data_IF_133897171066
#
_entry.id   IF_133897171066
#
_cell.length_a   1.000
_cell.length_b   1.000
_cell.length_c   1.000
_cell.angle_alpha   90.00
_cell.angle_beta   90.00
_cell.angle_gamma   90.00
#
_symmetry.space_group_name_H-M   'P 1'
#
loop_
_entity.id
_entity.type
_entity.pdbx_description
1 polymer ?
#
# COMPACT_ATOMS: atom_id res chain seq x y z
N UNK A 1 32.98 50.51 18.10
CA UNK A 1 31.89 50.04 17.88
C UNK A 1 32.23 49.40 16.77
N UNK A 2 33.10 48.15 16.91
CA UNK A 2 33.16 47.38 15.70
C UNK A 2 33.16 45.87 15.97
N UNK A 3 32.80 45.21 17.31
CA UNK A 3 32.52 44.05 17.24
C UNK A 3 31.22 43.69 17.00
N UNK A 4 29.99 44.40 16.95
CA UNK A 4 28.69 43.99 16.61
C UNK A 4 28.30 43.72 15.21
N UNK A 5 29.28 44.13 14.41
CA UNK A 5 29.11 44.35 12.96
C UNK A 5 29.51 42.87 12.05
N UNK A 6 30.78 42.43 12.77
CA UNK A 6 31.27 41.20 12.43
C UNK A 6 30.39 40.68 12.70
N UNK A 7 29.71 39.96 14.06
CA UNK A 7 28.26 38.99 14.11
C UNK A 7 27.54 38.79 13.05
N UNK A 8 26.78 40.18 12.52
CA UNK A 8 25.91 40.58 11.98
C UNK A 8 26.17 39.85 10.48
N UNK A 9 27.37 39.84 9.82
CA UNK A 9 27.80 39.32 8.42
C UNK A 9 28.12 37.91 8.31
N UNK A 10 28.74 37.40 9.37
CA UNK A 10 28.69 35.99 9.59
C UNK A 10 27.29 34.88 10.19
N UNK A 11 26.73 36.26 10.64
CA UNK A 11 25.60 35.39 11.12
C UNK A 11 24.56 34.64 9.42
N UNK A 12 24.46 36.23 9.01
CA UNK A 12 24.01 35.95 7.64
C UNK A 12 24.80 35.02 6.37
N UNK A 13 25.99 35.34 6.65
CA UNK A 13 26.90 33.98 5.50
C UNK A 13 26.54 32.25 5.99
N UNK A 14 26.43 31.97 7.17
CA UNK A 14 25.70 30.87 7.73
C UNK A 14 24.54 30.84 7.37
N UNK A 15 23.60 31.57 7.55
CA UNK A 15 22.54 31.81 7.01
C UNK A 15 21.53 31.07 5.38
N UNK A 16 23.05 31.81 5.14
CA UNK A 16 23.22 32.11 3.14
C UNK A 16 23.56 30.20 3.01
N UNK A 17 24.63 29.98 3.56
CA UNK A 17 25.18 28.97 3.20
C UNK A 17 24.13 27.56 3.90
N UNK A 18 23.45 27.61 5.10
CA UNK A 18 22.75 26.98 5.18
C UNK A 18 21.33 27.12 4.25
N UNK A 19 20.88 27.84 3.69
CA UNK A 19 19.76 27.89 2.66
C UNK A 19 20.83 27.47 1.61
N UNK A 20 21.76 27.56 0.70
CA UNK A 20 22.28 27.18 -0.26
C UNK A 20 22.41 25.16 0.19
N UNK A 21 22.35 24.66 1.29
CA UNK A 21 22.51 23.33 1.07
C UNK A 21 21.19 22.83 1.37
N UNK A 22 20.36 23.50 1.99
CA UNK A 22 18.80 23.32 1.72
C UNK A 22 18.24 22.95 0.54
N UNK A 23 18.71 24.16 -0.65
CA UNK A 23 18.40 23.91 -2.01
C UNK A 23 19.00 22.96 -2.80
N UNK A 24 20.81 22.61 -2.58
CA UNK A 24 21.26 21.49 -2.72
C UNK A 24 20.70 20.31 -2.26
N UNK A 25 19.83 20.14 -1.34
CA UNK A 25 19.52 18.83 -0.93
C UNK A 25 17.47 18.79 -1.68
N UNK A 26 17.21 20.14 -1.93
CA UNK A 26 16.14 19.42 -2.85
C UNK A 26 15.79 19.48 -4.44
N UNK A 27 16.84 18.96 -4.66
CA UNK A 27 16.84 17.81 -5.95
C UNK A 27 16.61 16.52 -5.37
N UNK A 28 14.55 16.47 -5.49
CA UNK A 28 14.45 15.41 -5.14
C UNK A 28 14.91 14.28 -6.47
N UNK A 29 15.62 13.49 -6.46
CA UNK A 29 16.25 12.65 -7.40
C UNK A 29 14.79 11.86 -8.17
N UNK A 30 14.49 12.57 -8.99
CA UNK A 30 13.07 11.56 -9.85
C UNK A 30 14.09 10.19 -10.37
N UNK A 31 13.24 9.24 -9.70
CA UNK A 31 13.77 8.21 -10.13
C UNK A 31 13.89 7.54 -12.25
N UNK A 32 15.18 7.54 -12.29
CA UNK A 32 15.74 7.45 -13.72
C UNK A 32 15.61 5.97 -13.87
N UNK A 33 15.61 4.91 -15.57
CA UNK A 33 16.35 4.01 -15.44
C UNK A 33 17.68 3.50 -15.39
N UNK A 34 17.26 2.44 -14.71
CA UNK A 34 19.37 2.22 -13.94
C UNK A 34 19.90 1.29 -14.90
N UNK A 35 19.34 0.65 -15.74
CA UNK A 35 20.27 0.32 -17.21
C UNK A 35 19.31 -0.08 -18.43
N UNK A 36 19.76 -0.69 -19.61
CA UNK A 36 18.54 -1.35 -20.75
C UNK A 36 19.22 -2.90 -20.79
N UNK A 37 18.08 -3.68 -21.01
CA UNK A 37 17.92 -5.01 -20.67
C UNK A 37 17.79 -5.54 -22.67
N UNK A 38 18.11 -6.13 -23.06
CA UNK A 38 18.50 -6.55 -24.33
C UNK A 38 17.50 -7.95 -24.67
N UNK A 39 16.40 -7.76 -25.15
CA UNK A 39 15.65 -8.88 -25.46
C UNK A 39 16.06 -9.79 -25.74
N UNK A 40 16.07 -11.54 -25.59
CA UNK A 40 15.76 -12.37 -26.25
C UNK A 40 14.71 -12.85 -26.77
N UNK A 41 15.04 -13.88 -27.87
CA UNK A 41 14.02 -14.25 -28.53
C UNK A 41 13.66 -15.76 -27.63
N UNK A 42 12.29 -15.74 -27.13
CA UNK A 42 11.82 -16.87 -26.14
C UNK A 42 11.92 -17.95 -27.23
N UNK A 43 12.45 -19.12 -26.57
CA UNK A 43 11.96 -20.58 -27.09
C UNK A 43 10.87 -20.87 -27.76
N UNK A 44 10.07 -21.90 -28.65
CA UNK A 44 8.91 -21.93 -28.90
C UNK A 44 7.99 -22.15 -27.34
N UNK A 45 6.72 -22.12 -27.39
CA UNK A 45 6.17 -22.26 -26.39
C UNK A 45 6.43 -21.47 -24.54
N UNK A 46 7.85 -20.88 -24.72
CA UNK A 46 8.13 -20.60 -23.32
C UNK A 46 7.52 -19.27 -23.08
N UNK A 47 7.46 -18.68 -23.60
CA UNK A 47 6.41 -17.12 -23.07
C UNK A 47 4.82 -17.42 -23.21
N UNK A 48 4.13 -17.52 -22.01
CA UNK A 48 3.05 -16.85 -21.88
C UNK A 48 2.42 -15.51 -22.31
N UNK A 49 1.30 -15.57 -23.03
CA UNK A 49 0.71 -14.56 -23.00
C UNK A 49 -0.90 -14.59 -22.53
N UNK A 50 -1.00 -15.34 -21.70
CA UNK A 50 -2.21 -15.25 -20.76
C UNK A 50 -1.92 -13.44 -19.97
N UNK A 51 -3.06 -12.41 -19.57
CA UNK A 51 -3.73 -11.68 -18.56
C UNK A 51 -3.18 -10.04 -19.90
N UNK A 52 -2.49 -10.37 -21.01
CA UNK A 52 -2.04 -9.41 -22.21
C UNK A 52 -0.59 -9.22 -21.52
N UNK A 53 0.59 -10.49 -21.33
CA UNK A 53 1.50 -10.24 -20.73
C UNK A 53 2.24 -10.26 -22.07
N UNK A 54 3.10 -9.91 -22.84
CA UNK A 54 3.93 -9.42 -23.74
C UNK A 54 5.28 -10.46 -23.66
N UNK A 55 5.81 -11.16 -24.82
CA UNK A 55 6.69 -11.76 -24.94
C UNK A 55 8.10 -10.76 -25.45
N UNK A 56 9.18 -10.72 -24.81
CA UNK A 56 10.63 -10.00 -25.10
C UNK A 56 10.89 -10.36 -27.01
N UNK A 57 10.87 -9.44 -27.30
CA UNK A 57 11.55 -9.06 -28.76
C UNK A 57 13.00 -9.38 -28.98
N UNK A 58 13.53 -9.92 -29.82
CA UNK A 58 14.75 -10.28 -29.74
C UNK A 58 15.57 -8.70 -30.47
N UNK A 59 16.28 -8.35 -30.02
CA UNK A 59 16.77 -7.27 -29.83
C UNK A 59 16.45 -5.73 -29.71
N UNK A 60 15.60 -5.86 -29.56
CA UNK A 60 14.58 -4.61 -28.52
C UNK A 60 15.68 -4.30 -26.93
N UNK A 61 16.04 -2.85 -26.37
CA UNK A 61 16.07 -2.94 -25.30
C UNK A 61 15.06 -2.71 -24.40
N UNK A 62 15.00 -3.13 -23.05
CA UNK A 62 13.95 -2.67 -22.13
C UNK A 62 14.28 -1.79 -21.10
N UNK A 63 13.88 -1.07 -20.72
CA UNK A 63 14.30 -0.07 -19.81
C UNK A 63 14.23 -0.60 -18.26
N UNK A 64 15.20 -0.82 -17.43
CA UNK A 64 15.00 -1.59 -15.92
C UNK A 64 15.31 -0.54 -14.48
N UNK A 65 14.56 -0.65 -13.70
CA UNK A 65 14.99 0.11 -12.59
C UNK A 65 14.87 -0.57 -11.07
N UNK A 66 15.54 0.07 -11.04
CA UNK A 66 16.01 -0.39 -9.24
C UNK A 66 15.18 0.61 -8.29
N UNK A 67 14.56 1.84 -8.70
CA UNK A 67 13.76 2.78 -8.32
C UNK A 67 12.31 2.60 -8.63
N UNK A 68 11.45 3.54 -7.86
CA UNK A 68 9.98 3.60 -7.61
C UNK A 68 9.51 4.88 -7.69
N UNK A 69 8.48 5.96 -8.72
CA UNK A 69 8.39 7.20 -8.16
C UNK A 69 7.85 6.88 -6.53
N UNK A 70 8.52 8.29 -6.13
CA UNK A 70 8.50 8.45 -4.85
C UNK A 70 6.62 8.28 -4.11
N UNK A 71 6.40 7.55 -3.04
CA UNK A 71 5.00 7.19 -2.19
C UNK A 71 4.71 8.33 -1.90
N UNK A 72 3.43 8.80 -2.45
CA UNK A 72 2.88 9.93 -1.47
C UNK A 72 1.50 9.61 -1.52
N UNK A 73 0.82 10.07 -0.34
CA UNK A 73 -0.86 9.78 -0.53
C UNK A 73 -1.66 10.56 -1.68
N UNK A 74 -1.34 10.89 -2.83
CA UNK A 74 -1.56 10.71 -4.27
C UNK A 74 -0.13 10.18 -5.23
N UNK A 75 0.49 8.60 -4.99
CA UNK A 75 0.83 8.26 -5.60
C UNK A 75 0.03 7.75 -6.73
N UNK A 76 0.62 8.44 -8.03
CA UNK A 76 0.02 7.42 -9.71
C UNK A 76 0.69 6.21 -9.67
N UNK A 77 -0.17 5.29 -9.73
CA UNK A 77 0.27 4.15 -10.51
C UNK A 77 -0.60 3.60 -11.60
N UNK A 78 0.24 2.38 -11.85
CA UNK A 78 -0.48 1.78 -12.90
C UNK A 78 -0.93 0.30 -12.42
N UNK A 79 -2.32 -0.42 -12.39
CA UNK A 79 -2.76 -1.26 -11.93
C UNK A 79 -2.84 -2.23 -12.88
N UNK A 80 -2.34 -4.06 -13.24
CA UNK A 80 -2.28 -4.39 -14.03
C UNK A 80 -2.71 -6.10 -13.05
N UNK A 81 -3.41 -6.83 -14.01
CA UNK A 81 -3.66 -8.37 -13.39
C UNK A 81 -3.17 -9.07 -13.63
N UNK A 82 -2.82 -10.05 -12.85
CA UNK A 82 -1.99 -11.15 -12.58
C UNK A 82 -2.57 -12.27 -11.87
N UNK A 83 -2.49 -13.50 -12.23
CA UNK A 83 -2.84 -14.55 -11.32
C UNK A 83 -1.83 -15.11 -10.43
N UNK A 84 -1.68 -15.16 -8.94
CA UNK A 84 -0.90 -15.43 -7.84
C UNK A 84 -1.07 -16.89 -7.76
N UNK A 85 -2.10 -17.70 -8.97
CA UNK A 85 -2.36 -19.10 -8.30
C UNK A 85 -1.28 -20.14 -8.91
N UNK A 86 -0.92 -21.72 -8.58
CA UNK A 86 -0.33 -22.42 -9.03
C UNK A 86 -0.76 -22.54 -10.39
N UNK A 87 0.33 -22.52 -11.49
CA UNK A 87 0.19 -22.72 -12.75
C UNK A 87 -0.61 -21.58 -13.44
N UNK A 88 -1.28 -19.85 -12.52
CA UNK A 88 -1.18 -19.38 -13.20
C UNK A 88 0.07 -18.29 -14.03
N UNK A 89 -0.03 -16.94 -14.56
CA UNK A 89 0.94 -16.55 -15.32
C UNK A 89 1.77 -15.71 -14.05
N UNK A 90 1.71 -15.67 -13.14
CA UNK A 90 2.16 -15.08 -11.91
C UNK A 90 3.73 -15.66 -11.83
N UNK A 91 3.91 -17.07 -12.55
CA UNK A 91 4.83 -17.82 -12.92
C UNK A 91 5.25 -18.50 -10.95
N UNK A 92 6.18 -18.15 -10.46
CA UNK A 92 6.46 -19.03 -9.36
C UNK A 92 5.91 -18.87 -8.09
N UNK A 93 5.68 -19.27 -6.90
CA UNK A 93 5.50 -19.20 -5.66
C UNK A 93 6.32 -17.31 -5.05
N UNK A 94 5.34 -17.12 -4.83
CA UNK A 94 5.40 -15.29 -4.28
C UNK A 94 6.39 -14.96 -3.50
N UNK A 95 7.34 -14.07 -3.58
CA UNK A 95 8.66 -13.65 -2.93
C UNK A 95 8.82 -13.45 -1.62
N UNK A 96 7.10 -13.09 -0.74
CA UNK A 96 7.42 -12.94 0.52
C UNK A 96 7.33 -13.45 1.06
N UNK A 97 6.42 -14.77 0.96
CA UNK A 97 6.23 -16.09 1.68
C UNK A 97 6.35 -17.43 1.08
N UNK A 98 7.02 -17.62 -0.08
CA UNK A 98 7.28 -18.88 -1.08
C UNK A 98 5.84 -19.60 -0.81
N UNK A 99 4.11 -18.68 -1.18
CA UNK A 99 3.12 -19.49 -1.57
C UNK A 99 2.42 -19.26 -2.94
N UNK A 100 1.94 -19.83 -3.13
CA UNK A 100 0.66 -19.38 -4.63
C UNK A 100 -0.56 -18.79 -3.44
N UNK A 101 -1.24 -17.78 -4.18
CA UNK A 101 -2.42 -16.89 -3.89
C UNK A 101 -3.18 -17.16 -4.71
N UNK A 102 -4.28 -17.51 -4.09
CA UNK A 102 -5.80 -17.75 -4.87
C UNK A 102 -6.17 -16.73 -5.56
N UNK A 103 -6.48 -16.43 -6.43
CA UNK A 103 -7.69 -14.99 -7.22
C UNK A 103 -8.30 -14.34 -6.84
N UNK A 104 -8.87 -15.38 -5.78
CA UNK A 104 -9.99 -14.50 -4.97
C UNK A 104 -9.63 -14.12 -3.24
N UNK A 105 -8.20 -13.58 -3.84
CA UNK A 105 -7.59 -13.45 -1.83
C UNK A 105 -7.36 -11.51 -2.60
N UNK A 106 -7.39 -10.81 -2.07
CA UNK A 106 -7.15 -9.34 -2.36
C UNK A 106 -5.20 -9.70 -2.09
N UNK A 107 -4.87 -9.89 -3.21
CA UNK A 107 -3.30 -9.77 -2.90
C UNK A 107 -2.31 -8.83 -4.14
N UNK A 108 -1.47 -8.52 -4.00
CA UNK A 108 -0.64 -8.03 -5.38
C UNK A 108 0.85 -8.10 -5.00
N UNK A 109 1.45 -7.91 -6.08
CA UNK A 109 2.43 -7.80 -6.59
C UNK A 109 3.51 -5.95 -6.42
N UNK A 110 4.15 -5.20 -5.99
CA UNK A 110 5.05 -4.37 -6.58
C UNK A 110 5.71 -3.82 -7.42
N UNK A 111 6.16 -2.91 -8.08
CA UNK A 111 7.34 -2.76 -8.74
C UNK A 111 8.67 -2.71 -7.59
N UNK A 112 9.77 -3.28 -8.38
CA UNK A 112 11.23 -3.67 -6.89
C UNK A 112 11.16 -2.37 -6.38
N UNK A 113 11.70 -0.84 -6.75
CA UNK A 113 11.22 0.20 -5.74
C UNK A 113 10.47 0.29 -5.15
N UNK A 114 9.28 0.35 -5.01
CA UNK A 114 7.95 -0.18 -4.22
C UNK A 114 8.28 -1.20 -2.99
N UNK A 115 8.44 -2.17 -4.11
CA UNK A 115 8.62 -3.57 -3.08
C UNK A 115 9.53 -3.42 -2.24
N UNK A 116 10.76 -2.44 -1.99
CA UNK A 116 11.46 -2.15 -0.86
C UNK A 116 12.49 -3.30 -0.26
N UNK A 117 12.75 -3.94 -0.96
CA UNK A 117 13.40 -5.32 -0.39
C UNK A 117 12.65 -5.87 0.61
N UNK A 118 11.62 -6.07 0.33
CA UNK A 118 10.58 -7.10 1.28
C UNK A 118 10.45 -6.27 2.24
N UNK A 119 10.41 -4.92 2.59
CA UNK A 119 10.22 -4.25 3.77
C UNK A 119 8.61 -3.81 3.82
N UNK A 120 7.87 -4.35 2.49
CA UNK A 120 6.24 -4.04 2.82
C UNK A 120 6.17 -5.58 2.50
N UNK A 121 6.73 -6.45 2.73
CA UNK A 121 6.14 -8.08 2.39
C UNK A 121 5.03 -8.11 3.64
N UNK A 122 3.89 -8.87 3.17
CA UNK A 122 2.47 -8.96 3.90
C UNK A 122 2.07 -8.13 4.88
N UNK A 123 2.53 -6.76 4.60
CA UNK A 123 1.79 -5.63 4.76
C UNK A 123 0.62 -5.57 3.68
N UNK A 124 -0.36 -4.89 4.56
CA UNK A 124 -1.55 -4.34 3.57
C UNK A 124 -1.45 -2.90 3.14
N UNK A 125 -1.93 -2.34 1.59
CA UNK A 125 -1.73 -1.35 1.05
C UNK A 125 -3.33 -1.02 0.79
N UNK A 126 -3.66 -0.05 0.48
CA UNK A 126 -5.11 0.55 0.52
C UNK A 126 -5.02 0.85 -1.24
N UNK A 127 -5.72 0.19 -2.01
CA UNK A 127 -5.46 0.75 -3.39
C UNK A 127 -6.86 1.39 -3.52
N UNK A 128 -6.38 2.72 -4.01
CA UNK A 128 -7.78 3.77 -5.11
C UNK A 128 -7.84 4.22 -6.51
N UNK A 129 -9.34 3.42 -6.84
CA UNK A 129 -9.15 3.70 -7.98
C UNK A 129 -10.67 3.20 -8.74
N UNK A 130 -11.37 3.77 -9.96
CA UNK A 130 -12.69 3.55 -10.50
C UNK A 130 -13.57 4.26 -9.04
N UNK A 131 -13.48 5.37 -8.25
CA UNK A 131 -14.39 5.51 -7.51
C UNK A 131 -14.24 4.44 -6.13
N UNK A 132 -13.64 3.89 -6.39
CA UNK A 132 -13.46 2.84 -5.20
C UNK A 132 -12.39 2.84 -3.93
N UNK A 133 -12.14 1.63 -3.38
CA UNK A 133 -10.90 1.23 -2.47
C UNK A 133 -11.12 0.15 -2.10
N UNK A 134 -9.60 -0.63 -2.03
CA UNK A 134 -9.88 -1.92 -1.78
C UNK A 134 -8.32 -2.20 -1.02
N UNK A 135 -8.14 -2.83 0.19
CA UNK A 135 -7.41 -3.52 1.15
C UNK A 135 -6.44 -4.75 0.74
N UNK A 136 -5.30 -4.43 0.13
CA UNK A 136 -4.88 -5.76 -0.44
C UNK A 136 -3.55 -6.20 -0.23
N UNK A 137 -2.43 -6.90 0.26
CA UNK A 137 -2.22 -8.18 1.04
C UNK A 137 -0.71 -7.80 -0.35
N UNK A 138 0.34 -6.59 0.51
CA UNK A 138 1.86 -7.45 -0.39
C UNK A 138 2.39 -8.60 -0.64
N UNK A 139 2.40 -9.47 -1.30
CA UNK A 139 2.71 -11.04 -1.47
C UNK A 139 4.33 -11.24 -2.64
N UNK A 140 3.95 -10.22 -3.29
CA UNK A 140 5.40 -10.45 -4.12
C UNK A 140 6.40 -9.26 -4.82
N UNK A 141 7.16 -9.43 -5.41
CA UNK A 141 7.89 -8.43 -6.67
C UNK A 141 7.21 -8.37 -7.90
N UNK A 142 6.95 -7.49 -8.52
CA UNK A 142 6.77 -7.43 -9.88
C UNK A 142 8.55 -6.97 -10.62
N UNK A 143 9.37 -7.43 -10.61
CA UNK A 143 10.32 -7.41 -11.08
C UNK A 143 10.71 -6.52 -11.97
N UNK A 144 11.57 -5.12 -11.89
CA UNK A 144 11.80 -4.08 -12.71
C UNK A 144 13.49 -4.36 -13.07
N UNK A 145 14.33 -4.81 -12.83
CA UNK A 145 15.49 -5.54 -12.43
C UNK A 145 15.56 -6.13 -13.61
N UNK A 146 15.22 -7.46 -13.88
CA UNK A 146 15.43 -8.09 -14.40
C UNK A 146 14.23 -8.60 -15.79
N UNK A 147 14.54 -9.58 -16.35
CA UNK A 147 13.87 -9.86 -17.48
C UNK A 147 14.39 -10.88 -18.96
N UNK A 148 12.89 -11.47 -19.63
CA UNK A 148 13.03 -11.71 -21.07
C UNK A 148 14.32 -13.35 -20.95
N UNK A 149 14.45 -13.78 -19.66
CA UNK A 149 14.99 -14.88 -19.68
C UNK A 149 13.90 -16.62 -18.83
N UNK A 150 14.69 -17.34 -18.75
CA UNK A 150 13.47 -18.27 -18.56
C UNK A 150 13.27 -18.27 -17.18
N UNK A 151 13.77 -17.76 -16.08
CA UNK A 151 13.20 -17.48 -14.80
C UNK A 151 11.71 -16.52 -14.67
N UNK A 152 11.65 -15.50 -15.81
CA UNK A 152 10.62 -14.63 -15.97
C UNK A 152 9.84 -15.18 -17.57
N UNK A 153 9.24 -16.28 -17.62
CA UNK A 153 8.83 -16.42 -18.56
C UNK A 153 9.25 -15.96 -20.18
N UNK A 154 10.55 -14.82 -20.17
CA UNK A 154 10.89 -14.02 -21.15
C UNK A 154 9.55 -12.89 -21.55
N UNK A 155 8.96 -12.91 -20.56
CA UNK A 155 8.56 -11.41 -20.27
C UNK A 155 9.36 -10.55 -20.37
N UNK A 156 9.02 -9.36 -20.29
CA UNK A 156 9.87 -7.54 -20.28
C UNK A 156 9.53 -7.82 -18.88
N UNK A 157 10.58 -7.12 -18.37
CA UNK A 157 11.10 -6.54 -16.91
C UNK A 157 9.68 -5.19 -16.81
N UNK A 158 9.43 -5.22 -15.23
CA UNK A 158 7.97 -4.33 -14.98
C UNK A 158 8.42 -3.38 -15.18
N UNK A 159 7.54 -2.33 -15.29
CA UNK A 159 7.67 -0.70 -15.20
C UNK A 159 7.84 -0.93 -13.78
N UNK A 160 8.29 0.70 -13.52
CA UNK A 160 8.89 0.93 -11.81
C UNK A 160 7.37 1.66 -11.17
N UNK A 161 6.54 1.72 -12.08
CA UNK A 161 5.13 1.99 -11.21
C UNK A 161 3.55 1.50 -11.57
N UNK A 162 4.49 -0.33 -10.99
CA UNK A 162 2.91 -1.20 -11.71
C UNK A 162 2.52 -1.37 -10.03
N UNK A 163 1.15 -1.94 -9.53
CA UNK A 163 0.98 -2.70 -8.57
C UNK A 163 0.11 -3.57 -9.38
N UNK A 164 0.80 -5.00 -9.10
CA UNK A 164 0.15 -6.18 -10.15
C UNK A 164 -0.72 -7.01 -9.25
N UNK A 165 -2.22 -7.17 -9.52
CA UNK A 165 -3.23 -7.35 -8.68
C UNK A 165 -4.00 -8.57 -9.54
N UNK A 166 -3.96 -9.38 -8.07
CA UNK A 166 -5.13 -10.96 -8.01
C UNK A 166 -6.43 -9.93 -8.71
N UNK A 167 -7.36 -10.89 -9.16
CA UNK A 167 -8.47 -10.83 -9.69
C UNK A 167 -9.47 -10.33 -8.60
N UNK A 168 -9.51 -10.39 -7.49
CA UNK A 168 -10.29 -9.78 -6.48
C UNK A 168 -9.95 -8.38 -5.99
N UNK A 169 -8.81 -7.83 -6.25
CA UNK A 169 -8.58 -6.61 -6.37
C UNK A 169 -9.27 -5.69 -7.18
N UNK A 170 -8.90 -6.26 -8.76
CA UNK A 170 -9.99 -5.49 -10.12
C UNK A 170 -11.54 -5.64 -9.37
N UNK A 171 -12.25 -6.94 -9.35
CA UNK A 171 -13.64 -6.70 -8.51
C UNK A 171 -13.93 -5.91 -7.41
N UNK A 172 -13.00 -5.82 -6.45
CA UNK A 172 -13.74 -4.96 -5.74
C UNK A 172 -13.71 -3.46 -5.82
N UNK A 173 -12.14 -3.15 -6.83
CA UNK A 173 -12.55 -1.66 -7.27
C UNK A 173 -13.60 -1.39 -8.30
N UNK A 174 -14.82 -2.65 -8.36
CA UNK A 174 -15.81 -2.42 -9.17
C UNK A 174 -15.33 -2.40 -11.11
N UNK A 175 -14.39 -2.48 -11.62
CA UNK A 175 -13.82 -2.64 -12.57
C UNK A 175 -14.22 -4.00 -13.25
N UNK A 176 -15.36 -4.07 -14.51
CA UNK A 176 -15.69 -4.81 -15.19
C UNK A 176 -14.57 -6.02 -15.87
N UNK A 177 -14.97 -7.36 -15.55
CA UNK A 177 -14.45 -7.74 -16.25
C UNK A 177 -13.51 -8.30 -17.53
N UNK A 178 -14.05 -7.43 -18.42
CA UNK A 178 -13.80 -7.32 -19.66
C UNK A 178 -12.84 -6.23 -20.37
N UNK A 179 -12.94 -5.30 -18.79
CA UNK A 179 -11.44 -4.28 -18.85
C UNK A 179 -10.73 -4.30 -18.19
N UNK A 180 -10.68 -5.62 -17.54
CA UNK A 180 -9.33 -6.20 -16.63
C UNK A 180 -7.96 -6.07 -17.55
N UNK A 181 -8.21 -6.42 -18.61
CA UNK A 181 -7.28 -6.71 -19.20
C UNK A 181 -6.12 -4.79 -20.09
N UNK A 182 -7.22 -4.41 -19.21
CA UNK A 182 -6.74 -2.49 -19.97
C UNK A 182 -5.73 -2.46 -18.35
N UNK A 183 -5.03 -1.21 -18.43
CA UNK A 183 -4.47 -0.77 -17.92
C UNK A 183 -5.16 0.57 -16.96
N UNK A 184 -5.23 0.50 -15.66
CA UNK A 184 -6.08 1.47 -15.06
C UNK A 184 -4.68 2.37 -14.42
N UNK A 185 -5.12 3.23 -14.10
CA UNK A 185 -4.33 4.53 -13.64
C UNK A 185 -4.99 4.66 -12.46
N UNK A 186 -4.36 4.33 -10.72
CA UNK A 186 -4.42 4.13 -9.61
C UNK A 186 -4.15 5.56 -9.26
N UNK A 187 -4.91 6.60 -8.34
CA UNK A 187 -4.54 7.89 -7.41
C UNK A 187 -3.89 7.55 -6.67
N UNK A 188 -3.71 6.45 -5.59
CA UNK A 188 -2.80 6.13 -4.49
C UNK A 188 -2.69 5.07 -3.84
N UNK A 189 -1.85 4.53 -3.54
CA UNK A 189 -1.72 3.62 -2.81
C UNK A 189 -1.04 3.72 -1.21
N UNK A 190 -1.17 3.65 -0.22
CA UNK A 190 -1.63 4.30 1.22
C UNK A 190 -0.59 2.90 1.78
N UNK A 191 0.24 2.99 2.52
CA UNK A 191 0.93 2.10 3.34
C UNK A 191 -0.32 2.28 4.72
N UNK A 192 -1.02 1.25 5.05
CA UNK A 192 -1.92 0.70 5.75
C UNK A 192 -1.03 0.56 6.65
N UNK A 193 -1.13 2.17 8.25
CA UNK A 193 -1.25 1.96 9.41
C UNK A 193 -2.24 1.02 9.99
N UNK A 194 -1.78 0.44 11.04
CA UNK A 194 -2.58 -1.49 11.58
C UNK A 194 -3.97 -0.56 11.95
N UNK A 195 -4.79 0.10 11.47
CA UNK A 195 -6.19 0.99 11.46
C UNK A 195 -7.32 -0.40 10.91
N UNK A 196 -7.07 -1.33 10.50
CA UNK A 196 -8.09 -2.44 9.57
C UNK A 196 -8.13 -3.22 9.44
N UNK A 197 -7.92 -4.47 10.83
CA UNK A 197 -8.02 -5.57 10.48
C UNK A 197 -9.33 -6.36 10.06
N UNK A 198 -9.15 -7.49 9.70
CA UNK A 198 -10.42 -8.70 9.68
C UNK A 198 -10.75 -8.73 11.32
N UNK A 199 -11.79 -8.25 11.79
CA UNK A 199 -12.16 -9.25 13.14
C UNK A 199 -12.50 -10.47 12.98
N UNK A 200 -11.44 -10.91 14.12
CA UNK A 200 -11.94 -12.47 14.33
C UNK A 200 -13.16 -12.97 14.75
N UNK A 201 -13.75 -11.86 14.66
CA UNK A 201 -15.12 -12.32 15.35
C UNK A 201 -16.42 -12.59 14.19
N UNK A 202 -16.17 -12.69 12.94
CA UNK A 202 -17.21 -12.51 11.86
C UNK A 202 -16.42 -12.72 10.63
N UNK A 203 -15.02 -12.45 10.23
CA UNK A 203 -14.47 -13.01 8.90
C UNK A 203 -14.67 -11.88 8.44
N UNK A 204 -15.69 -11.11 8.21
CA UNK A 204 -15.85 -10.00 7.37
C UNK A 204 -15.33 -8.71 7.74
N UNK A 205 -15.20 -7.89 6.35
CA UNK A 205 -14.22 -6.55 6.33
C UNK A 205 -15.62 -5.67 6.69
N UNK A 206 -15.53 -4.80 7.33
CA UNK A 206 -15.82 -3.91 7.57
C UNK A 206 -15.42 -2.24 7.20
N UNK A 207 -16.16 -1.13 6.87
CA UNK A 207 -15.55 0.27 6.29
C UNK A 207 -14.93 1.03 7.81
N UNK A 208 -13.96 1.89 7.28
CA UNK A 208 -13.16 2.82 8.24
C UNK A 208 -14.89 4.05 9.23
N UNK A 209 -16.08 3.77 8.44
CA UNK A 209 -17.30 4.19 9.24
C UNK A 209 -17.73 3.73 10.14
N UNK A 210 -17.12 2.33 10.37
CA UNK A 210 -17.73 1.08 11.80
C UNK A 210 -17.00 1.69 12.74
N UNK A 211 -17.77 1.43 13.45
CA UNK A 211 -16.84 2.11 15.55
C UNK A 211 -16.82 0.94 15.84
N UNK A 212 -15.01 0.98 15.42
CA UNK A 212 -14.15 -0.16 16.05
C UNK A 212 -13.68 0.12 17.95
N UNK A 213 -13.91 -0.68 18.96
CA UNK A 213 -13.01 -0.46 19.95
C UNK A 213 -12.25 -1.68 20.19
N UNK A 214 -10.90 -1.43 20.73
CA UNK A 214 -10.03 -2.41 21.45
C UNK A 214 -10.09 -2.01 23.04
N UNK A 215 -10.41 -3.54 23.86
CA UNK A 215 -10.25 -3.29 25.07
C UNK A 215 -9.08 -3.77 25.31
N UNK A 216 -8.20 -3.36 26.50
CA UNK A 216 -7.13 -3.93 27.40
C UNK A 216 -7.70 -6.04 27.53
N UNK A 217 -7.02 -6.26 27.70
CA UNK A 217 -6.59 -7.82 27.48
C UNK A 217 -7.20 -8.18 29.29
N UNK A 218 -7.90 -7.68 30.24
CA UNK A 218 -8.16 -8.41 31.10
C UNK A 218 -9.88 -8.10 31.18
N UNK A 219 -10.11 -7.18 30.06
CA UNK A 219 -11.95 -7.26 30.10
C UNK A 219 -12.55 -8.23 28.63
N UNK A 220 -11.24 -8.97 28.03
CA UNK A 220 -11.99 -9.81 27.48
C UNK A 220 -12.19 -11.63 27.98
N UNK A 221 -13.40 -12.39 27.39
CA UNK A 221 -13.50 -13.62 28.26
C UNK A 221 -13.90 -14.12 26.51
N UNK A 222 -12.53 -14.94 26.69
CA UNK A 222 -12.39 -15.86 25.31
C UNK A 222 -13.71 -16.51 24.17
N UNK A 223 -14.81 -16.71 25.20
CA UNK A 223 -16.01 -17.56 25.08
C UNK A 223 -17.40 -16.78 24.79
N UNK A 224 -17.48 -15.78 24.92
CA UNK A 224 -18.71 -15.24 25.17
C UNK A 224 -18.75 -13.45 24.55
N UNK A 225 -19.03 -13.03 23.07
CA UNK A 225 -19.21 -11.70 22.65
C UNK A 225 -18.42 -10.64 21.96
N UNK A 226 -18.37 -10.95 20.49
CA UNK A 226 -17.82 -10.09 19.68
C UNK A 226 -18.53 -8.97 19.60
N UNK A 227 -19.77 -8.24 20.23
CA UNK A 227 -20.46 -7.10 20.50
C UNK A 227 -20.97 -6.60 22.00
N UNK A 228 -20.68 -5.70 22.24
CA UNK A 228 -20.28 -4.96 23.27
C UNK A 228 -21.40 -3.80 23.79
N UNK A 229 -21.67 -3.66 23.94
CA UNK A 229 -22.47 -2.20 24.82
C UNK A 229 -22.04 -1.39 25.61
N UNK A 230 -21.10 -0.34 25.16
CA UNK A 230 -20.32 0.73 26.15
C UNK A 230 -21.33 1.65 26.36
N UNK A 231 -21.50 1.84 28.02
CA UNK A 231 -22.38 2.84 28.48
C UNK A 231 -21.05 4.07 29.21
N UNK A 232 -21.54 5.18 28.91
CA UNK A 232 -21.03 6.38 29.66
C UNK A 232 -22.23 7.61 29.05
N UNK A 233 -22.03 8.58 30.05
CA UNK A 233 -22.96 9.60 29.97
C UNK A 233 -24.68 9.36 30.00
N UNK A 234 -24.89 8.06 30.21
CA UNK A 234 -26.24 7.84 30.18
C UNK A 234 -26.65 7.52 28.24
N UNK A 235 -25.96 6.77 27.62
CA UNK A 235 -25.87 6.85 26.77
C UNK A 235 -25.17 5.59 26.32
N UNK A 236 -25.38 4.32 25.27
CA UNK A 236 -25.33 3.10 24.92
C UNK A 236 -24.54 3.29 23.43
N UNK A 237 -23.64 2.40 23.41
CA UNK A 237 -22.94 2.32 22.08
C UNK A 237 -22.77 1.07 21.53
N UNK A 238 -23.12 0.34 20.37
CA UNK A 238 -22.95 -1.15 20.50
C UNK A 238 -21.76 -0.97 19.28
N UNK A 239 -20.60 -1.69 20.23
CA UNK A 239 -19.43 -1.61 19.73
C UNK A 239 -18.84 -3.38 19.52
N UNK A 240 -18.16 -3.12 18.22
CA UNK A 240 -17.50 -4.58 18.48
C UNK A 240 -15.83 -4.21 18.79
N UNK A 241 -15.59 -5.89 18.92
CA UNK A 241 -14.09 -5.84 19.52
C UNK A 241 -13.25 -6.73 18.70
N UNK A 242 -12.02 -5.81 18.22
CA UNK A 242 -11.49 -6.79 17.16
C UNK A 242 -10.18 -7.15 17.30
N UNK A 243 -9.60 -7.20 18.47
CA UNK A 243 -8.15 -7.60 19.29
C UNK A 243 -7.59 -7.62 20.30
N UNK A 244 -6.77 -8.74 20.82
CA UNK A 244 -5.93 -8.16 21.77
C UNK A 244 -4.69 -7.45 21.54
N UNK A 245 -4.72 -6.37 22.29
CA UNK A 245 -3.77 -5.15 22.14
C UNK A 245 -3.02 -5.00 23.72
N UNK A 246 -1.81 -4.80 24.00
CA UNK A 246 -0.58 -4.40 24.41
C UNK A 246 -0.60 -3.10 24.46
N UNK A 247 -1.45 -2.12 25.44
CA UNK A 247 -1.63 -1.34 25.76
C UNK A 247 -0.78 0.38 24.72
N UNK A 248 -1.18 0.30 23.49
CA UNK A 248 -1.43 1.79 23.38
C UNK A 248 -2.62 2.04 22.57
N UNK A 249 -3.45 3.20 23.12
CA UNK A 249 -4.59 3.62 22.72
C UNK A 249 -4.42 4.93 21.77
N UNK A 250 -4.49 3.94 20.39
CA UNK A 250 -4.89 4.54 19.22
C UNK A 250 -6.32 5.33 19.16
N UNK A 251 -7.34 6.70 19.05
CA UNK A 251 -8.26 7.30 19.07
C UNK A 251 -8.34 7.42 17.55
N UNK A 252 -9.19 6.72 16.62
CA UNK A 252 -9.25 6.65 15.18
C UNK A 252 -10.58 7.40 15.05
N UNK A 253 -11.77 7.73 16.17
CA UNK A 253 -12.93 8.25 15.75
C UNK A 253 -12.85 9.95 16.83
N UNK A 254 -12.72 10.88 16.56
CA UNK A 254 -12.58 11.75 17.58
C UNK A 254 -14.21 12.26 17.37
N UNK A 255 -14.77 12.41 16.27
CA UNK A 255 -15.93 12.77 16.52
C UNK A 255 -17.43 12.20 17.63
N UNK A 256 -17.01 10.48 17.83
CA UNK A 256 -17.67 9.92 18.68
C UNK A 256 -17.49 9.99 20.08
N UNK A 257 -16.42 10.33 20.48
CA UNK A 257 -15.73 10.14 21.48
C UNK A 257 -15.91 11.57 22.45
N UNK A 258 -15.71 13.09 21.18
CA UNK A 258 -15.71 14.21 21.78
C UNK A 258 -17.35 14.09 22.30
N UNK A 259 -18.31 13.53 22.07
CA UNK A 259 -19.52 13.88 22.88
C UNK A 259 -19.59 12.79 24.18
N UNK A 260 -18.77 11.80 24.10
CA UNK A 260 -18.72 11.39 25.44
C UNK A 260 -18.06 12.40 26.08
N UNK A 261 -17.06 12.89 26.00
CA UNK A 261 -15.79 13.43 27.27
C UNK A 261 -16.45 14.76 27.44
N UNK A 262 -17.04 15.59 26.39
CA UNK A 262 -17.63 17.03 27.16
C UNK A 262 -18.82 16.64 28.20
N UNK A 263 -18.52 17.41 29.11
CA UNK A 263 -19.85 17.75 29.81
C UNK A 263 -20.66 18.03 30.08
N UNK A 264 -22.05 17.72 30.67
CA UNK A 264 -22.88 18.43 30.10
C UNK A 264 -23.37 19.38 30.38
N UNK A 265 -23.36 20.77 29.14
CA UNK A 265 -24.07 22.02 29.70
C UNK A 265 -25.22 22.35 30.67
N UNK A 266 -24.82 22.56 31.72
CA UNK A 266 -25.48 22.60 32.72
C UNK A 266 -26.60 24.02 31.71
N UNK A 267 -27.85 24.19 31.47
CA UNK A 267 -28.79 24.65 31.45
C UNK A 267 -29.10 24.90 32.46
N UNK A 268 -28.86 26.39 32.84
CA UNK A 268 -29.71 27.09 33.48
C UNK A 268 -30.40 28.27 32.86
N UNK A 269 -31.40 28.26 32.66
CA UNK A 269 -32.40 29.48 32.69
C UNK A 269 -33.72 28.97 33.88
N UNK A 270 -33.77 30.30 34.49
CA UNK A 270 -35.17 30.95 34.11
C UNK A 270 -34.39 32.22 33.01
#
# INVERSE_FOLDING_TARGET
MMKLACSRTVSLLIFFLLLVSIFSIAEAQSCKPSGKLKGKKPPPRACNTENNSDCCEAGKFYDVYKCSPKVTGHTKAVLTINSFEKDGDGGGPSECDNKYHSDDTPVVALSTGWFNKKRRCLNFITIHGNGKSVKAKVVDECDSTMGCDAAHDYQPPCDNNIVDASKAVWKALGVPEKDWEAVLTINSFEEGGDGGGSSECDNKFHSDSTPMVALSTGWFNKKERCLNFIHGNGKSVKAMVVDECEIKIMIFSLHAITTLLMPPKLFGRP
#
